data_IF_161044109249
#
_entry.id   IF_161044109249
#
_cell.length_a   1.000
_cell.length_b   1.000
_cell.length_c   1.000
_cell.angle_alpha   90.00
_cell.angle_beta   90.00
_cell.angle_gamma   90.00
#
_symmetry.space_group_name_H-M   'P 1'
#
loop_
_entity.id
_entity.type
_entity.pdbx_description
1 polymer ?
#
# COMPACT_ATOMS: atom_id res chain seq x y z
N UNK A 1 12.22 -3.00 -6.88
CA UNK A 1 11.90 -1.34 -6.05
C UNK A 1 11.85 -2.35 -4.36
N UNK A 2 12.92 -1.82 -3.54
CA UNK A 2 12.17 -2.83 -2.29
C UNK A 2 11.32 -2.48 -1.28
N UNK A 3 11.07 -1.11 -1.35
CA UNK A 3 9.70 -0.57 -0.80
C UNK A 3 9.17 0.19 -1.83
N UNK A 4 8.11 0.29 -1.49
CA UNK A 4 6.62 1.48 -2.78
C UNK A 4 5.79 1.81 -0.85
N UNK A 5 6.20 3.08 -1.91
CA UNK A 5 4.91 3.88 -0.80
C UNK A 5 4.33 4.70 -1.90
N UNK A 6 2.68 4.20 -0.77
CA UNK A 6 1.20 4.34 -1.34
C UNK A 6 1.14 6.09 -1.00
N UNK A 7 0.65 6.56 -1.64
CA UNK A 7 0.36 7.99 -1.73
C UNK A 7 -0.62 8.48 -2.47
N UNK A 8 -0.79 8.17 -3.40
CA UNK A 8 -1.78 8.22 -4.14
C UNK A 8 -3.94 8.47 -3.14
N UNK A 9 -4.08 7.62 -2.64
CA UNK A 9 -5.46 7.47 -1.82
C UNK A 9 -6.18 6.84 -2.76
N UNK A 10 -5.74 6.35 -3.71
CA UNK A 10 -6.48 4.74 -4.48
C UNK A 10 -6.71 3.66 -3.82
N UNK A 11 -5.42 3.43 -3.41
CA UNK A 11 -5.91 2.14 -2.67
C UNK A 11 -4.93 2.14 -1.99
N UNK A 12 -6.34 2.27 -0.73
CA UNK A 12 -6.44 2.62 0.68
C UNK A 12 -6.72 1.41 1.56
N UNK A 13 -6.68 -0.12 1.30
CA UNK A 13 -6.88 -1.07 1.65
C UNK A 13 -5.68 -2.50 1.55
N UNK A 14 -5.44 -3.27 1.99
CA UNK A 14 -4.19 -3.90 1.82
C UNK A 14 -4.53 -4.99 1.11
N UNK A 15 -5.60 -5.31 0.72
CA UNK A 15 -5.67 -6.24 -0.74
C UNK A 15 -5.69 -5.29 -2.34
N UNK A 16 -5.84 -4.24 -2.04
CA UNK A 16 -5.69 -3.35 -2.89
C UNK A 16 -4.40 -2.88 -3.36
N UNK A 17 -3.27 -2.69 -2.31
CA UNK A 17 -2.22 -2.77 -2.23
C UNK A 17 -1.13 -4.27 -2.56
N UNK A 18 -1.86 -5.42 -2.48
CA UNK A 18 -1.15 -6.32 -2.50
C UNK A 18 -0.26 -6.96 -4.09
N UNK A 19 -1.05 -6.01 -4.99
CA UNK A 19 -0.61 -6.02 -6.80
C UNK A 19 0.75 -6.00 -6.42
N UNK A 20 1.64 -4.47 -5.80
CA UNK A 20 2.74 -4.14 -5.76
C UNK A 20 3.95 -5.19 -5.17
N UNK A 21 2.90 -5.76 -4.00
CA UNK A 21 3.87 -7.20 -3.73
C UNK A 21 4.05 -8.00 -4.87
N UNK A 22 3.14 -8.16 -5.31
CA UNK A 22 2.99 -9.79 -6.57
C UNK A 22 4.05 -9.08 -7.72
N UNK A 23 4.03 -7.48 -8.02
CA UNK A 23 4.90 -7.22 -8.81
C UNK A 23 6.36 -6.85 -8.72
N UNK A 24 6.80 -7.44 -7.52
CA UNK A 24 7.87 -7.80 -6.67
C UNK A 24 8.45 -6.38 -5.55
N UNK A 25 7.71 -6.00 -5.02
CA UNK A 25 7.90 -5.01 -3.87
C UNK A 25 7.67 -5.76 -2.69
N UNK A 26 8.94 -5.74 -1.63
CA UNK A 26 9.24 -6.55 -0.51
C UNK A 26 8.25 -5.86 0.42
N UNK A 27 8.14 -4.80 0.31
CA UNK A 27 6.87 -4.24 1.87
C UNK A 27 6.31 -2.64 0.97
N UNK A 28 4.79 -2.65 1.30
CA UNK A 28 4.24 -1.69 0.82
C UNK A 28 4.00 -0.67 1.84
N UNK A 29 4.27 0.71 1.69
CA UNK A 29 4.03 1.52 3.04
C UNK A 29 2.67 2.61 2.86
N UNK A 30 1.57 2.48 3.35
CA UNK A 30 0.28 3.56 2.92
C UNK A 30 0.78 4.28 3.70
N UNK A 31 0.48 5.95 3.53
CA UNK A 31 0.48 6.79 4.59
C UNK A 31 -0.60 7.76 4.29
N UNK A 32 -1.40 7.03 3.58
CA UNK A 32 -2.92 7.88 3.38
C UNK A 32 -3.70 7.60 4.26
N UNK A 33 -5.33 8.49 4.56
CA UNK A 33 -5.91 7.55 5.46
C UNK A 33 -6.15 6.19 4.73
N UNK A 34 -5.74 5.20 5.45
CA UNK A 34 -6.22 3.86 4.79
C UNK A 34 -7.66 2.96 5.61
N UNK A 35 -8.31 2.67 5.15
CA UNK A 35 -9.55 2.33 5.92
C UNK A 35 -9.72 1.39 6.85
N UNK A 36 -8.15 0.41 6.55
CA UNK A 36 -8.01 -0.72 7.29
C UNK A 36 -7.20 -0.55 8.16
N UNK A 37 -7.05 0.78 8.91
CA UNK A 37 -5.84 1.67 9.96
C UNK A 37 -6.57 2.54 10.41
N UNK A 38 -7.23 1.92 12.40
CA UNK A 38 -8.07 3.19 12.99
C UNK A 38 -7.08 4.22 12.82
N UNK A 39 -7.51 5.61 12.58
CA UNK A 39 -6.86 6.85 12.47
C UNK A 39 -6.56 7.55 13.99
#
# INVERSE_FOLDING_TARGET
PEYIVELTGVLTTIDQCQSHLQAGAKKVIITVSSADVPR
#
